data_IF_566826196188
#
_entry.id   IF_566826196188
#
_cell.length_a   1.000
_cell.length_b   1.000
_cell.length_c   1.000
_cell.angle_alpha   90.00
_cell.angle_beta   90.00
_cell.angle_gamma   90.00
#
_symmetry.space_group_name_H-M   'P 1'
#
loop_
_entity.id
_entity.type
_entity.pdbx_description
1 polymer ?
#
# COMPACT_ATOMS: atom_id res chain seq x y z
N UNK A 1 -20.28 -5.45 23.25
CA UNK A 1 -20.79 -5.92 22.30
C UNK A 1 -19.40 -5.28 21.08
N UNK A 2 -18.74 -5.91 20.41
CA UNK A 2 -17.84 -5.94 19.17
C UNK A 2 -18.65 -4.75 17.95
N UNK A 3 -18.01 -3.96 17.68
CA UNK A 3 -18.49 -3.31 16.49
C UNK A 3 -18.54 -3.94 15.34
N UNK A 4 -19.93 -4.01 14.49
CA UNK A 4 -20.09 -4.32 13.37
C UNK A 4 -18.91 -4.13 12.16
N UNK A 5 -18.99 -5.64 11.23
CA UNK A 5 -18.34 -4.95 10.21
C UNK A 5 -18.63 -3.59 9.10
N UNK A 6 -19.08 -3.05 9.10
CA UNK A 6 -19.82 -1.68 8.35
C UNK A 6 -19.62 -0.95 9.31
N UNK A 7 -19.98 -1.10 10.56
CA UNK A 7 -19.17 0.16 11.65
C UNK A 7 -17.92 0.25 11.57
N UNK A 8 -16.36 -1.05 11.76
CA UNK A 8 -15.49 -0.99 11.55
C UNK A 8 -15.34 -0.40 10.34
N UNK A 9 -15.76 -0.81 8.97
CA UNK A 9 -15.05 -0.15 8.37
C UNK A 9 -15.46 1.46 7.87
N UNK A 10 -16.05 1.74 8.13
CA UNK A 10 -17.09 2.92 8.15
C UNK A 10 -16.08 3.94 8.81
N UNK A 11 -16.01 3.87 10.23
CA UNK A 11 -14.73 3.90 11.12
C UNK A 11 -13.11 4.42 10.33
N UNK A 12 -12.79 3.20 9.97
CA UNK A 12 -11.47 3.23 9.55
C UNK A 12 -11.53 4.23 8.12
N UNK A 13 -12.53 3.90 7.18
CA UNK A 13 -12.51 4.66 5.86
C UNK A 13 -12.63 6.45 6.46
N UNK A 14 -13.55 7.22 7.67
CA UNK A 14 -13.68 8.37 8.32
C UNK A 14 -12.37 8.78 8.97
N UNK A 15 -11.46 8.03 9.34
CA UNK A 15 -9.89 7.85 9.85
C UNK A 15 -9.17 9.45 8.99
N UNK A 16 -9.34 10.23 9.31
CA UNK A 16 -7.94 11.20 9.19
C UNK A 16 -6.68 10.87 9.39
N UNK A 17 -5.83 11.17 8.65
CA UNK A 17 -4.22 10.75 8.53
C UNK A 17 -3.63 12.06 7.70
N UNK A 18 -3.20 11.94 8.32
CA UNK A 18 -1.58 13.39 7.61
C UNK A 18 -0.46 12.36 6.14
N UNK A 19 -0.67 12.15 5.25
CA UNK A 19 0.38 11.58 4.43
C UNK A 19 1.64 12.27 4.59
N UNK A 20 2.28 11.59 3.64
CA UNK A 20 3.68 12.42 2.75
C UNK A 20 3.58 13.81 2.37
N UNK A 21 3.90 14.89 2.58
CA UNK A 21 4.62 15.98 1.78
C UNK A 21 4.87 15.65 0.59
N UNK A 22 4.61 16.61 -0.50
CA UNK A 22 4.94 16.86 -1.86
C UNK A 22 6.59 17.82 -2.23
N UNK A 23 7.29 17.41 -2.65
CA UNK A 23 8.05 18.01 -2.85
C UNK A 23 7.99 18.97 -4.05
N UNK A 24 8.40 20.19 -3.92
CA UNK A 24 8.61 21.26 -4.66
C UNK A 24 9.45 20.52 -6.58
N UNK A 25 8.43 20.73 -7.17
CA UNK A 25 9.35 20.18 -8.39
C UNK A 25 9.01 18.61 -8.98
N UNK A 26 8.06 18.08 -8.00
CA UNK A 26 7.49 16.65 -8.07
C UNK A 26 6.57 16.88 -9.22
N UNK A 27 6.41 15.67 -10.50
CA UNK A 27 5.28 15.91 -11.06
C UNK A 27 4.29 15.68 -10.73
N UNK A 28 2.54 16.30 -11.10
CA UNK A 28 1.42 16.24 -10.69
C UNK A 28 1.06 14.96 -11.57
N UNK A 29 0.73 13.69 -10.77
CA UNK A 29 0.34 12.35 -11.32
C UNK A 29 -1.05 12.53 -10.29
N UNK A 30 -2.27 12.62 -11.00
CA UNK A 30 -3.82 12.70 -10.13
C UNK A 30 -4.42 11.00 -10.73
N UNK A 31 -4.72 10.33 -9.79
CA UNK A 31 -5.95 9.12 -10.22
C UNK A 31 -6.73 9.37 -10.70
N UNK A 32 -8.01 8.73 -11.39
CA UNK A 32 -9.25 9.12 -11.54
C UNK A 32 -10.27 9.57 -10.62
N UNK A 33 -10.02 9.38 -9.18
CA UNK A 33 -10.66 9.82 -8.53
C UNK A 33 -10.22 11.50 -7.87
N UNK A 34 -8.89 11.51 -8.56
CA UNK A 34 -8.22 13.04 -8.03
C UNK A 34 -7.43 13.13 -7.10
N UNK A 35 -6.91 11.78 -6.41
CA UNK A 35 -5.99 11.40 -5.68
C UNK A 35 -4.88 11.85 -6.22
N UNK A 36 -3.77 12.27 -5.59
CA UNK A 36 -2.14 12.59 -6.22
C UNK A 36 -1.26 11.33 -5.68
N UNK A 37 -0.81 10.88 -6.58
CA UNK A 37 0.17 10.04 -6.25
C UNK A 37 1.69 10.06 -6.49
N UNK A 38 2.88 9.50 -6.04
CA UNK A 38 3.99 9.24 -6.47
C UNK A 38 4.38 8.99 -7.35
N UNK A 39 3.80 7.75 -8.21
CA UNK A 39 3.93 7.07 -9.75
C UNK A 39 3.51 6.67 -10.42
N UNK A 40 3.34 6.66 -11.50
CA UNK A 40 2.84 6.10 -12.45
C UNK A 40 2.16 4.74 -12.61
N UNK A 41 3.23 3.64 -11.53
CA UNK A 41 2.82 2.42 -11.17
C UNK A 41 1.56 2.97 -9.90
N UNK A 42 1.90 3.51 -9.31
CA UNK A 42 0.37 3.69 -7.57
C UNK A 42 -0.68 4.42 -8.62
N UNK A 43 -0.14 5.36 -9.87
CA UNK A 43 -1.74 5.37 -10.35
C UNK A 43 -2.70 4.12 -10.60
N UNK A 44 -1.74 3.59 -11.39
CA UNK A 44 -2.33 2.13 -12.81
C UNK A 44 -2.75 1.21 -11.21
N UNK A 45 -2.28 1.26 -9.60
CA UNK A 45 -2.70 0.78 -8.39
C UNK A 45 -3.78 1.36 -7.87
N UNK A 46 -4.00 2.34 -7.44
CA UNK A 46 -4.66 3.34 -7.29
C UNK A 46 -6.83 3.30 -8.39
N UNK A 47 -5.98 3.64 -9.67
CA UNK A 47 -7.18 3.77 -10.36
C UNK A 47 -7.94 2.08 -10.26
N UNK A 48 -6.85 1.14 -10.03
CA UNK A 48 -7.38 -0.43 -10.28
C UNK A 48 -8.69 -0.52 -9.17
N UNK A 49 -8.20 -0.46 -7.89
CA UNK A 49 -8.90 -0.39 -6.76
C UNK A 49 -9.99 0.50 -6.71
N UNK A 50 -10.12 1.62 -7.27
CA UNK A 50 -11.36 2.64 -7.12
C UNK A 50 -12.25 1.75 -8.27
N UNK A 51 -11.62 1.54 -9.46
CA UNK A 51 -12.69 0.79 -10.31
C UNK A 51 -13.32 -0.54 -9.95
N UNK A 52 -12.60 -1.43 -9.29
CA UNK A 52 -13.10 -2.73 -8.39
C UNK A 52 -13.58 -1.95 -7.01
N UNK A 53 -13.82 -1.09 -6.72
CA UNK A 53 -14.89 -0.71 -5.10
C UNK A 53 -14.57 -1.44 -4.01
N UNK A 54 -12.56 -1.17 -4.07
CA UNK A 54 -12.18 -2.03 -3.23
C UNK A 54 -11.04 -0.51 -2.16
N UNK A 55 -12.28 -0.11 -1.11
CA UNK A 55 -11.74 0.59 -0.19
C UNK A 55 -10.29 0.62 0.07
N UNK A 56 -9.23 1.88 -0.14
CA UNK A 56 -7.69 1.66 0.45
C UNK A 56 -7.78 2.97 1.09
N UNK A 57 -6.39 3.12 2.04
CA UNK A 57 -5.71 4.37 2.07
C UNK A 57 -4.22 4.42 1.11
N UNK A 58 -4.22 6.04 1.11
CA UNK A 58 -3.09 5.96 0.27
C UNK A 58 -1.97 6.36 0.97
N UNK A 59 -0.59 6.06 1.46
CA UNK A 59 0.28 6.28 2.39
C UNK A 59 0.11 6.64 3.28
N UNK A 60 -0.83 6.19 4.07
CA UNK A 60 -1.24 5.98 5.50
C UNK A 60 0.15 5.73 6.61
N UNK A 61 -0.02 6.65 7.28
CA UNK A 61 1.48 6.56 8.34
C UNK A 61 1.25 5.02 9.24
N UNK A 62 2.32 4.53 9.27
CA UNK A 62 2.52 3.29 9.86
C UNK A 62 3.65 3.47 10.85
N UNK A 63 3.61 2.95 12.50
CA UNK A 63 4.74 3.22 13.09
C UNK A 63 4.91 1.81 13.05
N UNK A 64 6.35 1.30 12.77
CA UNK A 64 7.28 0.19 13.33
C UNK A 64 8.37 0.08 14.34
N UNK A 65 7.97 -0.46 14.95
CA UNK A 65 8.89 0.04 16.66
C UNK A 65 10.61 -0.40 16.30
N UNK A 66 10.97 0.85 16.31
CA UNK A 66 12.85 0.17 16.31
C UNK A 66 13.41 0.87 14.73
N UNK A 67 12.23 1.42 13.79
CA UNK A 67 12.38 1.79 12.78
C UNK A 67 11.85 3.18 12.46
N UNK A 68 10.60 3.35 12.96
CA UNK A 68 9.89 4.73 12.91
C UNK A 68 8.82 4.72 12.07
N UNK A 69 8.13 5.60 11.64
CA UNK A 69 7.33 6.05 10.81
C UNK A 69 7.52 5.70 9.48
N UNK A 70 6.62 4.41 8.65
CA UNK A 70 6.41 4.28 7.20
C UNK A 70 5.08 4.66 6.74
N UNK A 71 4.97 4.81 5.30
CA UNK A 71 3.86 4.84 4.51
C UNK A 71 4.26 4.05 3.79
N UNK A 72 3.07 2.72 3.53
CA UNK A 72 2.85 1.66 2.81
C UNK A 72 2.22 2.64 2.02
N UNK A 73 2.79 2.34 0.66
CA UNK A 73 1.86 2.77 -0.73
C UNK A 73 0.35 2.72 -0.29
N UNK A 74 -0.29 1.48 -0.09
CA UNK A 74 -1.53 1.09 0.60
C UNK A 74 -1.99 0.68 1.33
N UNK A 75 -2.61 0.90 2.38
CA UNK A 75 -3.17 0.32 3.28
C UNK A 75 -4.83 -0.29 3.20
N UNK A 76 -4.85 -1.65 3.19
CA UNK A 76 -6.41 -2.07 2.97
C UNK A 76 -7.23 -2.55 4.63
N UNK A 77 -8.42 -2.58 4.85
CA UNK A 77 -9.40 -3.20 5.66
C UNK A 77 -9.46 -4.98 5.46
N UNK A 78 -9.09 -5.74 5.82
CA UNK A 78 -8.88 -7.63 5.43
C UNK A 78 -10.65 -8.03 5.94
N UNK A 79 -11.63 -8.18 5.05
CA UNK A 79 -13.08 -8.08 5.98
C UNK A 79 -12.95 -9.84 6.52
N UNK A 80 -12.14 -10.60 6.67
CA UNK A 80 -11.73 -11.53 6.94
C UNK A 80 -10.77 -12.14 8.43
N UNK A 81 -10.02 -10.99 8.37
CA UNK A 81 -9.02 -10.85 9.76
C UNK A 81 -9.58 -9.79 11.03
N UNK A 82 -9.96 -9.13 10.05
CA UNK A 82 -10.15 -7.22 10.73
C UNK A 82 -9.21 -6.58 10.61
N UNK A 83 -8.36 -7.26 10.25
CA UNK A 83 -7.00 -6.26 10.48
C UNK A 83 -6.51 -5.73 9.24
N UNK A 84 -5.71 -4.23 9.48
CA UNK A 84 -4.92 -3.72 8.29
C UNK A 84 -3.54 -4.64 7.16
N UNK A 85 -3.97 -4.83 6.33
CA UNK A 85 -3.02 -5.56 5.24
C UNK A 85 -2.36 -4.26 4.48
N UNK A 86 -1.12 -4.33 3.97
CA UNK A 86 0.00 -3.33 3.73
C UNK A 86 0.54 -3.64 2.30
N UNK A 87 0.08 -3.19 1.40
CA UNK A 87 0.70 -3.24 0.06
C UNK A 87 2.29 -2.17 -0.25
N UNK A 88 2.96 -2.27 -0.40
CA UNK A 88 4.48 -2.05 -0.89
C UNK A 88 4.52 -2.14 -2.43
N UNK A 89 5.01 -0.90 -3.13
CA UNK A 89 5.47 -0.83 -4.24
C UNK A 89 6.63 -0.48 -4.80
N UNK A 90 7.99 -1.79 -5.08
CA UNK A 90 9.53 -1.34 -4.97
C UNK A 90 9.70 -1.13 -6.11
N UNK A 91 9.60 0.49 -7.08
CA UNK A 91 9.52 0.23 -8.24
C UNK A 91 10.72 -0.15 -8.69
N UNK A 92 12.32 0.54 -8.43
CA UNK A 92 13.50 0.72 -9.06
C UNK A 92 14.31 -0.39 -8.00
N UNK A 93 14.02 -2.09 -8.29
CA UNK A 93 14.99 -2.77 -7.16
C UNK A 93 15.90 -3.13 -8.08
N UNK A 94 16.20 -2.20 -9.07
CA UNK A 94 17.51 -2.27 -10.06
C UNK A 94 18.48 -1.60 -9.81
N UNK A 95 18.26 -0.37 -8.68
CA UNK A 95 19.35 0.17 -7.61
C UNK A 95 19.59 -0.08 -6.69
N UNK A 96 20.68 -0.42 -6.76
CA UNK A 96 21.46 -1.27 -5.00
C UNK A 96 21.16 -0.41 -3.93
N UNK A 97 21.06 1.04 -4.17
CA UNK A 97 20.91 2.06 -2.77
C UNK A 97 19.45 1.89 -2.37
N UNK A 98 18.83 2.17 -3.65
CA UNK A 98 16.98 1.82 -3.28
C UNK A 98 17.03 0.36 -3.10
N UNK A 99 17.19 -0.88 -3.80
CA UNK A 99 16.98 -2.39 -3.24
C UNK A 99 17.28 -2.36 -1.81
N UNK A 100 18.64 -1.70 -1.39
CA UNK A 100 18.72 -1.63 0.36
C UNK A 100 18.09 -1.19 1.53
N UNK A 101 17.44 -0.01 0.96
CA UNK A 101 16.72 0.51 1.66
C UNK A 101 15.00 -0.13 1.89
N UNK A 102 14.67 -0.55 0.48
CA UNK A 102 13.88 -2.09 0.61
C UNK A 102 13.66 -2.97 1.43
N UNK A 103 15.01 -3.34 1.49
CA UNK A 103 15.00 -5.16 2.28
C UNK A 103 15.15 -4.34 3.70
N UNK A 104 15.61 -3.70 4.25
CA UNK A 104 16.06 -2.75 5.56
C UNK A 104 14.26 -2.41 5.92
N UNK A 105 13.57 -1.90 4.99
CA UNK A 105 11.77 -1.72 5.46
C UNK A 105 11.37 -3.06 5.67
N UNK A 106 11.46 -4.16 4.71
CA UNK A 106 10.89 -5.41 4.37
C UNK A 106 11.27 -5.68 6.11
N UNK A 107 12.51 -5.89 6.41
CA UNK A 107 12.91 -6.31 8.17
C UNK A 107 12.10 -5.90 9.07
N UNK A 108 11.94 -4.58 8.83
CA UNK A 108 11.28 -3.78 9.71
C UNK A 108 9.89 -4.24 9.88
N UNK A 109 9.23 -4.34 9.31
CA UNK A 109 7.95 -4.95 8.79
C UNK A 109 7.74 -6.50 9.34
N UNK A 110 8.82 -6.89 9.89
CA UNK A 110 8.97 -8.69 9.95
C UNK A 110 9.14 -8.58 11.16
N UNK A 111 9.92 -7.71 11.69
CA UNK A 111 10.18 -7.54 13.13
C UNK A 111 9.04 -6.69 14.13
N UNK A 112 8.09 -6.40 13.52
CA UNK A 112 6.85 -5.72 13.82
C UNK A 112 5.62 -6.88 13.52
N UNK A 113 6.34 -7.89 12.95
CA UNK A 113 4.86 -9.23 12.79
C UNK A 113 4.12 -9.00 11.32
N UNK A 114 4.40 -8.15 10.56
CA UNK A 114 4.08 -8.39 9.71
C UNK A 114 4.55 -8.05 8.29
N UNK A 115 4.34 -9.77 7.98
CA UNK A 115 4.76 -10.56 7.28
C UNK A 115 4.57 -10.46 5.91
N UNK A 116 5.17 -10.77 4.97
CA UNK A 116 5.41 -10.91 3.33
C UNK A 116 4.11 -12.13 3.17
N UNK A 117 3.08 -11.76 2.48
CA UNK A 117 2.03 -13.27 2.26
C UNK A 117 0.94 -13.24 3.25
N UNK A 118 1.19 -12.40 4.31
CA UNK A 118 -0.31 -12.50 5.06
C UNK A 118 -0.86 -11.05 5.21
N UNK A 119 0.05 -10.43 6.14
CA UNK A 119 -0.38 -8.65 5.85
C UNK A 119 0.52 -7.98 5.22
N UNK A 120 1.75 -7.84 4.85
CA UNK A 120 2.57 -7.06 3.64
C UNK A 120 2.35 -7.96 2.25
N UNK A 121 1.61 -7.14 1.22
CA UNK A 121 1.68 -7.53 -0.17
C UNK A 121 2.99 -6.46 -0.73
N UNK A 122 3.95 -7.51 -1.52
CA UNK A 122 4.97 -6.76 -1.93
C UNK A 122 4.75 -7.22 -3.61
N UNK A 123 4.80 -5.74 -4.09
CA UNK A 123 5.21 -5.67 -5.95
C UNK A 123 6.63 -5.08 -6.26
N UNK A 124 7.31 -5.83 -7.31
CA UNK A 124 8.87 -5.52 -7.95
C UNK A 124 8.66 -4.71 -8.81
N UNK A 125 9.30 -3.43 -9.49
CA UNK A 125 9.40 -3.12 -10.36
C UNK A 125 11.42 -2.97 -10.75
N UNK A 126 11.47 -3.18 -12.53
CA UNK A 126 13.28 -2.68 -12.64
C UNK A 126 13.08 -1.76 -13.54
N UNK A 127 13.82 -1.57 -14.25
CA UNK A 127 13.89 -0.88 -15.58
C UNK A 127 13.34 -1.97 -16.79
N UNK A 128 13.69 -3.19 -16.59
CA UNK A 128 13.19 -4.32 -17.73
C UNK A 128 11.95 -5.03 -17.41
N UNK A 129 11.82 -5.14 -15.97
CA UNK A 129 10.36 -6.26 -15.55
C UNK A 129 9.16 -4.94 -14.89
N UNK A 130 8.54 -4.46 -15.44
CA UNK A 130 7.57 -3.63 -15.30
C UNK A 130 5.88 -4.65 -14.28
N UNK A 131 5.20 -3.47 -13.95
CA UNK A 131 4.15 -4.18 -13.24
C UNK A 131 3.02 -4.44 -14.20
N UNK A 132 2.82 -6.06 -13.67
CA UNK A 132 2.05 -6.60 -14.40
C UNK A 132 0.32 -6.32 -13.81
N UNK A 133 -0.69 -5.75 -14.67
CA UNK A 133 -1.84 -5.72 -14.12
C UNK A 133 -2.85 -6.84 -13.87
N UNK A 134 -2.08 -8.15 -14.68
CA UNK A 134 -2.66 -9.80 -14.27
C UNK A 134 -2.11 -10.22 -12.87
N UNK A 135 -0.91 -9.45 -12.70
CA UNK A 135 -0.69 -9.82 -11.09
C UNK A 135 -1.09 -9.09 -10.20
N UNK A 136 -1.32 -8.00 -10.71
CA UNK A 136 -2.36 -7.11 -9.61
C UNK A 136 -3.85 -7.80 -9.19
N UNK A 137 -4.34 -8.31 -10.30
CA UNK A 137 -5.47 -8.64 -10.06
C UNK A 137 -5.53 -9.95 -9.26
N UNK A 138 -4.58 -10.69 -9.19
CA UNK A 138 -4.31 -12.28 -8.82
C UNK A 138 -3.74 -11.85 -7.43
N UNK A 139 -2.99 -10.76 -7.17
CA UNK A 139 -2.93 -10.38 -5.34
C UNK A 139 -4.25 -10.07 -4.63
N UNK A 140 -4.75 -9.07 -5.61
CA UNK A 140 -6.52 -8.68 -5.32
C UNK A 140 -6.94 -9.42 -5.00
N UNK A 141 -7.06 -10.68 -5.66
CA UNK A 141 -8.33 -12.06 -5.38
C UNK A 141 -7.37 -12.66 -4.32
N UNK A 142 -5.76 -13.02 -4.20
CA UNK A 142 -5.45 -13.87 -3.07
C UNK A 142 -5.82 -13.01 -1.52
N UNK A 143 -4.95 -11.80 -1.82
CA UNK A 143 -5.43 -11.11 -0.34
C UNK A 143 -6.57 -10.28 0.15
N UNK A 144 -7.21 -9.74 -0.60
CA UNK A 144 -8.33 -8.62 -0.26
C UNK A 144 -9.93 -9.17 -0.90
N UNK A 145 -9.88 -10.17 -1.50
CA UNK A 145 -11.00 -11.13 -1.74
C UNK A 145 -11.47 -11.46 -0.49
N UNK A 146 -13.19 -11.14 -0.52
CA UNK A 146 -13.99 -12.59 0.45
C UNK A 146 -13.39 -13.72 -0.20
#
# INVERSE_FOLDING_TARGET
MEATWEQQMEKWKEEIYEGKEFQEGTPVILTEHGERVRSKSEKILADYFYRKNIPYKYERPLHLRGFGIVHPDFTFLSPKTRQEIYWEHDGRMDEPAYAQQAVRKIQAYEENGIYPGERLILTFETEKCVLSTTMIEKLVTKYLSL
#
